data_IF_971781575813
#
_entry.id   IF_971781575813
#
_cell.length_a   1.000
_cell.length_b   1.000
_cell.length_c   1.000
_cell.angle_alpha   90.00
_cell.angle_beta   90.00
_cell.angle_gamma   90.00
#
_symmetry.space_group_name_H-M   'P 1'
#
loop_
_entity.id
_entity.type
_entity.pdbx_description
1 polymer ?
#
# COMPACT_ATOMS: atom_id res chain seq x y z
N UNK A 1 8.36 -4.72 -13.59
CA UNK A 1 8.08 -3.85 -13.18
C UNK A 1 6.93 -3.42 -13.52
N UNK A 2 5.80 -3.04 -12.38
CA UNK A 2 4.61 -2.57 -12.33
C UNK A 2 4.43 -1.71 -12.12
N UNK A 3 3.96 -0.73 -13.18
CA UNK A 3 4.10 0.22 -13.61
C UNK A 3 2.34 1.08 -12.51
N UNK A 4 2.55 2.12 -11.16
CA UNK A 4 1.37 2.71 -10.73
C UNK A 4 0.66 3.29 -11.11
N UNK A 5 -0.94 3.03 -11.35
CA UNK A 5 -1.71 3.95 -11.26
C UNK A 5 -2.53 4.59 -10.36
N UNK A 6 -2.59 5.43 -9.75
CA UNK A 6 -3.41 5.96 -9.14
C UNK A 6 -4.84 6.80 -9.32
N UNK A 7 -5.58 6.57 -7.79
CA UNK A 7 -6.71 6.61 -7.79
C UNK A 7 -7.43 7.36 -6.53
N UNK A 8 -8.42 8.08 -6.51
CA UNK A 8 -9.37 8.56 -5.62
C UNK A 8 -7.80 9.25 -4.75
N UNK A 9 -8.35 10.51 -3.99
CA UNK A 9 -7.59 11.12 -2.65
C UNK A 9 -8.44 11.68 -1.77
N UNK A 10 -8.66 11.37 -0.54
CA UNK A 10 -9.76 11.90 0.25
C UNK A 10 -8.60 11.91 1.96
N UNK A 11 -9.12 12.94 2.30
CA UNK A 11 -8.95 13.47 3.72
C UNK A 11 -9.85 11.90 4.44
N UNK A 12 -8.95 11.28 6.07
CA UNK A 12 -9.16 10.02 6.64
C UNK A 12 -8.33 10.62 7.70
N UNK A 13 -9.84 10.54 8.62
CA UNK A 13 -9.57 10.29 9.98
C UNK A 13 -9.87 9.45 10.86
N UNK A 14 -8.68 8.47 11.35
CA UNK A 14 -8.49 7.43 11.67
C UNK A 14 -9.82 6.88 12.80
N UNK A 15 -11.10 6.29 12.87
CA UNK A 15 -12.06 5.96 13.63
C UNK A 15 -11.48 4.51 14.65
N UNK A 16 -12.12 4.07 15.48
CA UNK A 16 -11.80 2.62 15.95
C UNK A 16 -11.44 1.45 14.91
N UNK A 17 -12.43 1.74 14.17
CA UNK A 17 -12.48 0.34 13.24
C UNK A 17 -11.40 0.21 12.21
N UNK A 18 -10.80 1.71 11.87
CA UNK A 18 -9.84 1.56 11.07
C UNK A 18 -8.42 1.14 11.48
N UNK A 19 -8.73 1.68 12.82
CA UNK A 19 -7.82 1.75 13.79
C UNK A 19 -7.34 0.39 14.10
N UNK A 20 -8.43 -0.48 14.22
CA UNK A 20 -7.93 -2.07 14.01
C UNK A 20 -7.61 -2.23 13.11
N UNK A 21 -7.64 -2.19 11.97
CA UNK A 21 -7.67 -2.90 10.63
C UNK A 21 -5.97 -2.36 10.30
N UNK A 22 -5.45 -1.23 10.64
CA UNK A 22 -4.21 -0.26 10.11
C UNK A 22 -3.04 -1.19 10.91
N UNK A 23 -3.62 -1.34 12.75
CA UNK A 23 -2.67 -1.26 13.21
C UNK A 23 -1.89 -0.38 13.66
N UNK A 24 -3.00 0.76 14.17
CA UNK A 24 -2.34 2.36 14.57
C UNK A 24 -3.29 2.79 15.52
N UNK A 25 -2.81 4.23 15.94
CA UNK A 25 -3.77 5.01 16.94
C UNK A 25 -4.76 5.67 16.14
N UNK A 26 -6.12 5.80 17.18
CA UNK A 26 -7.20 6.31 16.39
C UNK A 26 -7.01 8.20 16.48
N UNK A 27 -7.94 8.45 15.66
CA UNK A 27 -7.43 10.02 15.66
C UNK A 27 -6.34 10.50 14.58
N UNK A 28 -5.43 9.74 14.20
CA UNK A 28 -4.37 10.09 13.35
C UNK A 28 -5.28 10.89 12.19
N UNK A 29 -4.74 11.63 11.27
CA UNK A 29 -4.95 12.49 10.06
C UNK A 29 -4.49 12.27 8.85
N UNK A 30 -5.14 11.51 8.04
CA UNK A 30 -4.07 10.14 6.62
C UNK A 30 -5.06 11.25 5.61
N UNK A 31 -3.99 11.19 4.45
CA UNK A 31 -4.60 11.55 3.24
C UNK A 31 -4.39 10.12 2.35
N UNK A 32 -5.98 9.79 1.38
CA UNK A 32 -5.53 8.36 1.49
C UNK A 32 -5.57 8.21 -0.15
N UNK A 33 -4.90 7.57 -0.83
CA UNK A 33 -5.42 7.79 -1.86
C UNK A 33 -5.35 5.80 -2.07
N UNK A 34 -5.02 5.69 -3.46
CA UNK A 34 -5.32 4.20 -3.83
C UNK A 34 -4.80 3.71 -5.22
N UNK A 35 -4.07 2.45 -5.69
CA UNK A 35 -3.13 2.22 -6.61
C UNK A 35 -3.53 1.00 -7.18
N UNK A 36 -3.53 0.83 -8.25
CA UNK A 36 -3.49 -0.68 -9.31
C UNK A 36 -2.22 -0.92 -9.88
N UNK A 37 -1.50 -1.87 -9.51
CA UNK A 37 -0.47 -2.33 -10.51
C UNK A 37 -1.02 -3.17 -11.40
N UNK A 38 -0.38 -3.22 -12.54
CA UNK A 38 -0.81 -3.91 -14.06
C UNK A 38 0.19 -4.63 -14.10
N UNK A 39 0.28 -6.17 -14.54
CA UNK A 39 0.89 -6.73 -15.87
C UNK A 39 1.21 -6.13 -17.03
N UNK A 40 1.97 -5.50 -17.81
CA UNK A 40 2.29 -5.11 -18.92
C UNK A 40 2.17 -5.74 -19.65
N UNK A 41 3.02 -7.28 -19.45
CA UNK A 41 2.92 -8.84 -20.16
C UNK A 41 1.80 -9.23 -20.39
N UNK A 42 0.55 -9.17 -19.26
CA UNK A 42 -0.17 -10.09 -19.73
C UNK A 42 -1.42 -8.94 -19.57
N UNK A 43 -1.72 -8.50 -21.02
CA UNK A 43 -2.66 -7.34 -21.29
C UNK A 43 -3.06 -6.31 -20.52
N UNK A 44 -1.58 -5.64 -19.85
CA UNK A 44 -2.11 -4.58 -18.39
C UNK A 44 -3.71 -5.32 -17.52
N UNK A 45 -3.30 -6.44 -17.12
CA UNK A 45 -4.36 -7.10 -16.33
C UNK A 45 -3.68 -6.90 -14.59
N UNK A 46 -4.21 -6.32 -13.73
CA UNK A 46 -4.68 -5.90 -12.31
C UNK A 46 -3.60 -6.76 -11.50
N UNK A 47 -2.70 -6.53 -10.81
CA UNK A 47 -2.20 -7.89 -9.85
C UNK A 47 -2.11 -7.52 -8.39
N UNK A 48 -2.39 -5.74 -8.31
CA UNK A 48 -1.99 -5.64 -7.22
C UNK A 48 -3.33 -4.49 -6.97
N UNK A 49 -3.94 -4.16 -5.73
CA UNK A 49 -4.60 -2.92 -5.58
C UNK A 49 -3.89 -2.97 -4.24
N UNK A 50 -3.66 -1.47 -3.51
CA UNK A 50 -3.12 -0.80 -2.76
C UNK A 50 -3.78 0.54 -2.03
N UNK A 51 -4.41 0.29 -1.05
CA UNK A 51 -4.70 1.87 -0.75
C UNK A 51 -3.84 2.19 0.83
N UNK A 52 -3.66 3.36 0.38
CA UNK A 52 -2.04 4.25 1.12
C UNK A 52 -2.45 5.40 1.50
N UNK A 53 -1.77 4.69 3.48
CA UNK A 53 -2.23 6.28 3.78
C UNK A 53 -1.21 7.15 4.56
N UNK A 54 -1.27 8.14 4.57
CA UNK A 54 0.30 9.22 4.57
C UNK A 54 -0.62 10.31 5.27
N UNK A 55 0.82 10.97 6.24
CA UNK A 55 0.45 11.94 6.62
C UNK A 55 -0.68 13.46 6.08
N UNK A 56 -1.22 13.31 6.47
CA UNK A 56 -2.79 14.35 5.67
C UNK A 56 -1.75 16.09 5.53
N UNK A 57 -0.05 16.31 5.70
CA UNK A 57 0.26 16.95 5.70
C UNK A 57 1.09 16.74 4.76
N UNK A 58 1.34 15.56 3.72
CA UNK A 58 2.11 15.31 2.51
C UNK A 58 0.78 15.28 1.19
N UNK A 59 0.10 16.78 1.49
CA UNK A 59 -0.65 16.93 0.25
C UNK A 59 -0.19 17.10 -0.94
N UNK A 60 1.00 17.19 -1.53
CA UNK A 60 1.15 16.67 -3.23
C UNK A 60 1.52 15.77 -3.48
N UNK A 61 1.05 14.93 -2.68
CA UNK A 61 2.44 12.74 -2.53
C UNK A 61 1.55 12.39 -3.74
N UNK A 62 -0.05 12.75 -3.94
CA UNK A 62 -0.83 11.58 -4.85
C UNK A 62 -0.25 12.22 -6.22
N UNK A 63 0.16 13.45 -6.60
CA UNK A 63 0.29 13.97 -7.70
C UNK A 63 1.75 13.44 -7.78
N UNK A 64 2.36 13.67 -7.33
CA UNK A 64 4.25 12.93 -7.41
C UNK A 64 4.17 11.65 -7.77
N UNK A 65 3.15 10.96 -6.51
CA UNK A 65 2.64 9.45 -7.19
C UNK A 65 2.61 9.32 -8.82
N UNK A 66 1.41 10.07 -9.55
CA UNK A 66 0.84 9.82 -10.65
C UNK A 66 2.15 10.56 -11.66
N UNK A 67 2.76 11.24 -11.10
CA UNK A 67 4.12 11.51 -11.96
C UNK A 67 5.39 11.04 -12.57
N UNK A 68 5.26 9.77 -11.43
CA UNK A 68 6.50 9.08 -11.11
C UNK A 68 6.11 7.27 -10.40
N UNK A 69 5.29 6.87 -11.71
CA UNK A 69 4.68 5.98 -11.58
C UNK A 69 5.79 4.44 -11.13
N UNK A 70 7.26 4.65 -11.27
CA UNK A 70 7.82 3.94 -11.09
C UNK A 70 8.77 4.09 -9.88
N UNK A 71 8.48 4.95 -9.22
CA UNK A 71 9.76 5.20 -8.01
C UNK A 71 8.84 5.07 -6.64
N UNK A 72 9.18 4.64 -5.91
CA UNK A 72 8.32 4.13 -4.00
C UNK A 72 7.93 5.77 -3.75
N UNK A 73 6.95 5.49 -2.97
CA UNK A 73 6.00 6.71 -1.73
C UNK A 73 7.04 6.98 -0.99
N UNK A 74 7.78 5.83 -0.14
CA UNK A 74 8.74 6.24 0.88
C UNK A 74 10.16 7.31 0.02
N UNK A 75 10.44 7.42 -1.18
CA UNK A 75 11.98 7.91 -1.96
C UNK A 75 10.96 9.33 -1.85
N UNK A 76 9.96 9.35 -2.28
CA UNK A 76 9.10 10.58 -3.31
C UNK A 76 9.43 11.50 -1.53
N UNK A 77 8.59 10.43 -0.49
CA UNK A 77 8.55 11.51 0.52
C UNK A 77 9.49 12.22 0.89
N UNK A 78 10.87 11.10 1.01
CA UNK A 78 11.73 11.48 1.41
C UNK A 78 12.34 12.60 0.50
N UNK A 79 12.60 12.67 -0.56
CA UNK A 79 13.04 14.09 -1.65
C UNK A 79 12.21 14.64 -1.51
N UNK A 80 10.86 14.74 -1.09
CA UNK A 80 9.96 16.69 -1.23
C UNK A 80 9.54 16.63 0.11
N UNK A 81 9.41 16.09 1.19
CA UNK A 81 9.45 16.39 2.39
C UNK A 81 10.44 16.04 3.57
N UNK A 82 11.60 15.43 3.10
CA UNK A 82 12.92 15.32 3.73
C UNK A 82 12.84 14.37 4.75
N UNK A 83 11.72 13.43 4.78
CA UNK A 83 11.62 12.93 5.80
C UNK A 83 11.95 11.47 5.72
N UNK A 84 13.07 10.63 6.14
CA UNK A 84 13.78 8.97 5.79
C UNK A 84 12.80 8.17 6.33
N UNK A 85 12.34 7.20 5.39
CA UNK A 85 12.15 5.85 6.11
C UNK A 85 12.86 4.95 6.61
N UNK A 86 12.88 4.51 7.92
CA UNK A 86 14.41 4.10 8.88
C UNK A 86 14.11 2.58 8.88
N UNK A 87 12.66 2.41 8.62
CA UNK A 87 11.88 0.76 9.27
C UNK A 87 10.86 0.63 8.72
N UNK A 88 10.62 -0.87 8.22
CA UNK A 88 9.30 -1.21 7.57
C UNK A 88 8.92 -2.34 8.44
N UNK A 89 7.85 -2.72 9.04
CA UNK A 89 6.95 -3.23 9.06
C UNK A 89 6.21 -4.03 8.23
N UNK A 90 6.28 -5.28 7.93
CA UNK A 90 5.36 -6.04 7.03
C UNK A 90 4.83 -7.42 7.57
N UNK A 91 3.32 -7.16 7.58
CA UNK A 91 2.13 -8.66 7.97
C UNK A 91 1.82 -9.19 6.61
N UNK A 92 1.51 -10.42 6.70
CA UNK A 92 1.39 -11.03 5.74
C UNK A 92 0.59 -11.79 6.27
N UNK A 93 -1.14 -11.70 6.25
CA UNK A 93 -1.75 -12.27 6.10
C UNK A 93 -2.90 -13.12 4.71
N UNK A 94 -3.82 -13.79 5.22
CA UNK A 94 -4.37 -14.65 3.75
C UNK A 94 -6.17 -14.49 4.98
N UNK A 95 -6.45 -13.90 3.64
CA UNK A 95 -7.72 -12.90 3.85
C UNK A 95 -8.66 -13.31 2.44
N UNK A 96 -9.96 -12.98 2.97
CA UNK A 96 -10.91 -12.65 1.64
C UNK A 96 -11.05 -11.45 1.16
N UNK A 97 -11.01 -11.42 -0.50
CA UNK A 97 -11.15 -10.30 -1.13
C UNK A 97 -12.10 -9.53 -1.07
N UNK A 98 -11.69 -8.55 -0.66
CA UNK A 98 -12.83 -7.23 0.08
C UNK A 98 -13.49 -6.60 -1.34
N UNK A 99 -14.52 -6.30 -1.27
CA UNK A 99 -15.20 -5.53 -1.72
C UNK A 99 -14.65 -4.48 -2.71
N UNK A 100 -14.31 -3.82 -1.96
CA UNK A 100 -13.40 -2.67 -2.70
C UNK A 100 -11.83 -2.86 -4.07
N UNK A 101 -11.46 -4.03 -2.90
CA UNK A 101 -10.04 -4.14 -4.24
C UNK A 101 -10.61 -5.12 -4.94
N UNK A 102 -11.64 -5.83 -4.71
CA UNK A 102 -12.20 -6.85 -6.10
C UNK A 102 -12.78 -5.86 -7.56
N UNK A 103 -13.50 -4.88 -7.21
CA UNK A 103 -13.47 -3.74 -8.01
C UNK A 103 -12.74 -3.16 -9.12
N UNK A 104 -11.49 -2.97 -8.45
CA UNK A 104 -10.21 -2.62 -8.93
C UNK A 104 -9.36 -3.38 -9.43
N UNK A 105 -9.82 -4.84 -9.12
CA UNK A 105 -8.91 -6.43 -9.31
C UNK A 105 -9.10 -6.94 -10.78
N UNK A 106 -10.78 -6.99 -10.96
CA UNK A 106 -11.48 -7.70 -11.66
C UNK A 106 -11.25 -8.67 -11.10
N UNK A 107 -12.22 -9.10 -9.82
CA UNK A 107 -12.01 -10.55 -8.94
C UNK A 107 -12.80 -10.41 -8.83
N UNK A 108 -13.21 -11.66 -7.92
CA UNK A 108 -14.47 -12.37 -6.89
C UNK A 108 -14.07 -11.94 -5.97
N UNK A 109 -15.71 -11.09 -5.22
CA UNK A 109 -15.45 -10.66 -3.89
C UNK A 109 -15.57 -11.92 -2.89
N UNK A 110 -14.39 -12.07 -2.11
CA UNK A 110 -14.31 -13.22 -1.22
C UNK A 110 -13.45 -13.75 -1.59
N UNK A 111 -13.15 -13.71 -2.91
CA UNK A 111 -12.14 -14.91 -3.29
C UNK A 111 -11.09 -14.82 -2.76
N UNK A 112 -9.86 -16.52 -2.35
CA UNK A 112 -8.69 -15.72 -1.65
C UNK A 112 -7.52 -14.93 -2.16
N UNK A 113 -7.37 -14.14 -0.89
CA UNK A 113 -6.35 -13.47 -1.45
C UNK A 113 -5.24 -13.02 -0.26
N UNK A 114 -4.09 -12.42 -0.27
CA UNK A 114 -2.79 -12.15 0.91
C UNK A 114 -3.35 -10.52 0.70
N UNK A 115 -3.32 -10.49 1.65
CA UNK A 115 -3.01 -9.32 2.58
C UNK A 115 -1.76 -8.67 3.26
N UNK A 116 -1.29 -8.01 2.60
CA UNK A 116 -0.04 -7.24 3.13
C UNK A 116 0.09 -5.68 3.60
N UNK A 117 -0.10 -5.34 4.95
CA UNK A 117 0.23 -4.08 5.10
C UNK A 117 1.52 -3.94 6.07
N UNK A 118 2.17 -3.17 5.59
CA UNK A 118 3.00 -1.93 5.92
C UNK A 118 2.96 -1.13 6.39
N UNK A 119 4.19 -0.71 7.39
CA UNK A 119 4.01 0.29 8.39
C UNK A 119 5.50 0.74 7.77
N UNK A 120 5.99 2.46 7.57
CA UNK A 120 6.79 2.67 6.82
C UNK A 120 7.60 3.85 8.11
N UNK A 121 8.42 3.95 8.79
CA UNK A 121 8.36 4.66 9.94
C UNK A 121 10.16 5.27 9.73
N UNK A 122 9.59 6.53 10.34
CA UNK A 122 11.12 7.77 10.41
C UNK A 122 11.49 7.71 11.49
N UNK A 123 11.99 8.73 12.10
CA UNK A 123 12.81 8.89 13.58
C UNK A 123 11.67 8.72 14.43
N UNK A 124 12.29 8.07 15.84
CA UNK A 124 11.27 7.97 17.02
C UNK A 124 9.91 6.75 16.30
N UNK A 125 10.42 6.20 15.71
CA UNK A 125 8.88 5.20 14.60
C UNK A 125 7.69 5.90 14.82
N UNK A 126 7.90 7.32 14.38
CA UNK A 126 6.75 8.08 13.28
C UNK A 126 6.60 7.50 12.14
N UNK A 127 5.28 7.37 12.10
CA UNK A 127 4.44 7.17 10.76
C UNK A 127 4.53 7.85 9.60
N UNK A 128 5.56 7.04 8.48
CA UNK A 128 5.18 8.46 7.26
C UNK A 128 4.21 7.33 6.45
N UNK A 129 3.89 6.20 6.14
CA UNK A 129 2.99 5.59 5.40
C UNK A 129 2.75 4.59 6.07
N UNK A 130 0.86 4.12 5.56
CA UNK A 130 0.98 2.71 5.88
C UNK A 130 0.19 2.40 5.08
N UNK A 131 0.73 1.03 4.36
CA UNK A 131 -0.28 0.40 2.83
C UNK A 131 -0.73 -1.17 3.24
N UNK A 132 -1.93 -0.83 2.69
CA UNK A 132 -2.91 -2.12 2.44
C UNK A 132 -2.76 -2.69 1.38
N UNK A 133 -2.10 -3.67 0.54
CA UNK A 133 -2.34 -4.25 -0.42
C UNK A 133 -3.27 -5.39 -0.34
N UNK A 134 -3.66 -5.69 -1.06
CA UNK A 134 -4.17 -7.14 -1.62
C UNK A 134 -4.12 -7.86 -2.92
N UNK A 135 -3.51 -8.97 -2.66
CA UNK A 135 -3.14 -9.77 -4.10
C UNK A 135 -3.78 -11.24 -4.15
N UNK A 136 -4.62 -11.03 -5.26
CA UNK A 136 -5.13 -12.00 -5.56
C UNK A 136 -5.23 -13.37 -5.68
N UNK A 137 -5.13 -14.56 -5.00
CA UNK A 137 -4.45 -15.58 -5.03
C UNK A 137 -4.07 -16.69 -6.30
N UNK A 138 -4.31 -16.46 -6.85
CA UNK A 138 -4.21 -16.73 -8.50
C UNK A 138 -3.39 -16.16 -9.19
N UNK A 139 -3.02 -15.16 -8.52
CA UNK A 139 -2.13 -13.51 -9.47
C UNK A 139 -0.57 -13.19 -8.81
N UNK A 140 -0.66 -13.92 -7.35
CA UNK A 140 0.30 -13.63 -6.65
C UNK A 140 0.73 -14.96 -6.01
N UNK A 141 2.40 -15.09 -5.91
CA UNK A 141 3.27 -16.28 -4.99
C UNK A 141 4.20 -15.48 -4.52
N UNK A 142 4.73 -15.60 -2.71
CA UNK A 142 5.56 -15.16 -2.39
C UNK A 142 6.53 -16.68 -2.14
N UNK A 143 7.65 -15.81 -2.69
CA UNK A 143 8.92 -16.43 -2.66
C UNK A 143 9.87 -16.35 -2.13
N UNK A 144 10.80 -17.46 -0.87
CA UNK A 144 11.51 -16.50 0.02
C UNK A 144 12.94 -17.74 -0.33
N UNK A 145 13.82 -17.55 -0.42
CA UNK A 145 14.99 -18.45 -1.15
C UNK A 145 16.18 -17.97 0.49
N UNK A 146 16.16 -19.29 1.10
CA UNK A 146 17.06 -18.97 2.63
C UNK A 146 18.11 -19.56 2.72
N UNK A 147 19.19 -19.43 2.59
CA UNK A 147 20.76 -20.18 2.52
C UNK A 147 21.32 -20.42 3.92
N UNK A 148 22.01 -21.96 4.10
CA UNK A 148 22.50 -21.71 5.27
C UNK A 148 24.06 -20.55 5.17
N UNK A 149 23.94 -19.98 6.23
CA UNK A 149 24.98 -19.22 6.05
C UNK A 149 26.47 -20.29 7.31
N UNK A 150 27.46 -19.77 6.40
CA UNK A 150 29.10 -20.54 6.84
C UNK A 150 29.81 -20.19 7.49
#
# INVERSE_FOLDING_TARGET
THKRVVQGTQECVVDLALAKRLECERYLRFLRFSNVRTNPTDNGKPVVWTAVYVNAAYSRLPDLARLNPLVLLSTLIEKEYGEKCLEVVQKISAVPLPAEAAMYLDAQVGSPCLRILRHYMGIKRNILEISESYHPGDRYALTMNMRANR
#
